data_IF_538224519003
#
_entry.id   IF_538224519003
#
_cell.length_a   1.000
_cell.length_b   1.000
_cell.length_c   1.000
_cell.angle_alpha   90.00
_cell.angle_beta   90.00
_cell.angle_gamma   90.00
#
_symmetry.space_group_name_H-M   'P 1'
#
loop_
_entity.id
_entity.type
_entity.pdbx_description
1 polymer ?
#
# COMPACT_ATOMS: atom_id res chain seq x y z
N UNK A 1 -1.88 -18.49 -30.89
CA UNK A 1 -2.08 -18.71 -30.69
C UNK A 1 -1.69 -18.70 -30.16
N UNK A 2 -1.39 -18.33 -30.07
CA UNK A 2 -1.67 -18.35 -29.12
C UNK A 2 -1.67 -18.41 -28.62
N UNK A 3 -1.35 -17.36 -28.91
CA UNK A 3 -1.14 -17.59 -28.19
C UNK A 3 -0.63 -17.26 -27.46
N UNK A 4 -0.99 -16.81 -27.96
CA UNK A 4 -0.87 -16.94 -27.29
C UNK A 4 -0.79 -16.43 -27.00
N UNK A 5 -0.30 -16.04 -26.98
CA UNK A 5 -0.67 -16.13 -26.87
C UNK A 5 -0.80 -15.75 -25.65
N UNK A 6 -0.71 -15.06 -26.19
CA UNK A 6 -0.80 -15.23 -25.71
C UNK A 6 -1.04 -14.84 -24.64
N UNK A 7 -1.23 -14.42 -24.84
CA UNK A 7 -1.56 -14.16 -24.38
C UNK A 7 -1.77 -14.02 -22.94
N UNK A 8 -1.76 -13.72 -22.93
CA UNK A 8 -1.40 -13.73 -22.40
C UNK A 8 -1.74 -13.51 -21.43
N UNK A 9 -2.55 -13.55 -21.31
CA UNK A 9 -2.66 -13.98 -19.90
C UNK A 9 -3.12 -13.97 -19.93
N UNK A 10 -3.19 -13.57 -19.84
CA UNK A 10 -3.45 -14.76 -19.37
C UNK A 10 -4.69 -15.30 -18.83
N UNK A 11 -5.45 -15.78 -18.89
CA UNK A 11 -5.87 -15.88 -18.06
C UNK A 11 -6.05 -17.92 -18.10
N UNK A 12 -5.46 -18.46 -19.19
CA UNK A 12 -5.56 -19.65 -19.04
C UNK A 12 -3.84 -19.81 -18.10
N UNK A 13 -2.46 -18.81 -18.02
CA UNK A 13 -2.03 -18.66 -17.79
C UNK A 13 -1.69 -19.30 -16.17
N UNK A 14 -1.24 -19.74 -15.69
CA UNK A 14 -0.58 -19.71 -14.29
C UNK A 14 0.94 -19.16 -14.36
N UNK A 15 0.78 -17.86 -13.00
CA UNK A 15 1.93 -17.14 -13.50
C UNK A 15 2.69 -18.33 -12.26
N UNK A 16 3.89 -18.14 -12.50
CA UNK A 16 4.93 -18.82 -11.46
C UNK A 16 5.34 -18.23 -10.51
N UNK A 17 5.98 -18.92 -9.21
CA UNK A 17 6.55 -17.49 -8.71
C UNK A 17 7.92 -16.79 -9.17
N UNK A 18 8.90 -18.03 -9.77
CA UNK A 18 9.79 -17.44 -11.02
C UNK A 18 9.34 -15.89 -11.19
N UNK A 19 8.40 -16.31 -12.08
CA UNK A 19 7.50 -15.51 -13.17
C UNK A 19 7.16 -13.95 -12.58
N UNK A 20 6.80 -14.27 -11.31
CA UNK A 20 6.27 -12.94 -10.44
C UNK A 20 7.39 -12.30 -10.53
N UNK A 21 8.32 -13.32 -9.45
CA UNK A 21 9.51 -12.13 -9.39
C UNK A 21 10.30 -11.67 -10.35
N UNK A 22 10.32 -11.70 -11.79
CA UNK A 22 10.94 -11.34 -12.61
C UNK A 22 10.22 -10.08 -13.26
N UNK A 23 8.70 -10.37 -13.64
CA UNK A 23 7.88 -9.02 -13.24
C UNK A 23 7.99 -8.25 -12.41
N UNK A 24 7.63 -8.38 -11.36
CA UNK A 24 8.42 -7.29 -10.29
C UNK A 24 9.80 -6.40 -10.32
N UNK A 25 10.65 -7.74 -10.56
CA UNK A 25 11.84 -6.54 -10.78
C UNK A 25 11.88 -5.98 -12.55
N UNK A 26 11.01 -6.23 -13.45
CA UNK A 26 11.04 -5.50 -14.63
C UNK A 26 10.51 -4.13 -14.03
N UNK A 27 9.61 -4.66 -13.49
CA UNK A 27 8.61 -2.74 -13.20
C UNK A 27 8.90 -1.77 -11.83
N UNK A 28 9.95 -2.35 -11.22
CA UNK A 28 10.27 -1.66 -10.79
C UNK A 28 11.80 -0.63 -11.09
N UNK A 29 12.17 -1.05 -12.55
CA UNK A 29 12.80 -0.28 -13.14
C UNK A 29 13.38 -1.04 -14.46
N UNK A 30 14.03 -0.44 -15.23
CA UNK A 30 14.92 -0.79 -16.42
C UNK A 30 15.68 -1.40 -15.72
N UNK A 31 15.90 -2.65 -15.52
CA UNK A 31 17.16 -3.57 -15.36
C UNK A 31 18.32 -2.93 -14.25
N UNK A 32 18.16 -1.47 -14.20
CA UNK A 32 19.50 -1.07 -13.23
C UNK A 32 19.19 -1.23 -11.75
N UNK A 33 17.94 -0.90 -11.28
CA UNK A 33 17.36 -0.69 -10.32
C UNK A 33 17.79 -2.25 -9.81
N UNK A 34 17.15 -3.19 -10.75
CA UNK A 34 16.98 -4.31 -10.09
C UNK A 34 18.31 -4.84 -9.11
N UNK A 35 19.25 -4.14 -9.94
CA UNK A 35 20.70 -4.66 -9.45
C UNK A 35 21.02 -3.99 -7.56
N UNK A 36 20.32 -2.53 -7.94
CA UNK A 36 20.52 -1.56 -6.86
C UNK A 36 19.88 -2.31 -5.48
N UNK A 37 18.51 -2.91 -6.08
CA UNK A 37 17.64 -3.84 -4.96
C UNK A 37 18.01 -4.35 -3.85
N UNK A 38 19.25 -5.36 -4.57
CA UNK A 38 19.91 -6.17 -3.38
C UNK A 38 21.08 -5.58 -2.70
N UNK A 39 21.39 -4.25 -2.77
CA UNK A 39 22.36 -3.66 -1.82
C UNK A 39 20.98 -2.46 -0.74
N UNK A 40 20.17 -2.47 -1.24
CA UNK A 40 19.19 -1.57 -0.39
C UNK A 40 18.75 -2.46 1.07
N UNK A 41 19.07 -1.80 1.77
CA UNK A 41 18.82 -2.52 3.33
C UNK A 41 17.00 -2.32 3.48
N UNK A 42 16.49 -3.44 3.95
CA UNK A 42 14.90 -3.81 3.85
C UNK A 42 14.35 -2.73 4.18
N UNK A 43 14.96 -1.99 5.33
CA UNK A 43 14.31 -0.78 6.27
C UNK A 43 13.57 -0.07 5.08
N UNK A 44 14.93 0.65 3.96
CA UNK A 44 14.21 1.44 3.26
C UNK A 44 13.51 0.84 2.47
N UNK A 45 13.08 -0.47 1.25
CA UNK A 45 11.95 -0.98 1.15
C UNK A 45 10.89 -0.74 1.93
N UNK A 46 10.82 -0.86 2.66
CA UNK A 46 9.65 -1.20 3.51
C UNK A 46 8.92 0.09 4.10
N UNK A 47 9.63 1.02 4.19
CA UNK A 47 9.53 2.46 4.40
C UNK A 47 8.81 3.14 2.88
N UNK A 48 9.94 2.67 1.60
CA UNK A 48 9.04 3.41 0.74
C UNK A 48 7.78 2.84 0.18
N UNK A 49 7.86 1.05 0.34
CA UNK A 49 6.32 0.84 -0.06
C UNK A 49 5.47 1.65 0.80
N UNK A 50 5.62 1.53 2.50
CA UNK A 50 4.49 2.30 3.58
C UNK A 50 4.01 3.56 2.70
N UNK A 51 4.97 4.78 2.42
CA UNK A 51 4.86 6.03 1.98
C UNK A 51 4.32 5.86 0.53
N UNK A 52 4.05 4.60 -0.32
CA UNK A 52 3.77 4.42 -1.58
C UNK A 52 2.11 4.16 -0.83
N UNK A 53 2.19 3.80 -0.14
CA UNK A 53 0.42 2.80 0.19
C UNK A 53 -0.03 4.47 0.67
N UNK A 54 0.64 5.19 1.82
CA UNK A 54 -0.15 6.14 2.53
C UNK A 54 -0.20 7.52 1.32
N UNK A 55 0.07 7.60 0.71
CA UNK A 55 0.49 8.53 -0.17
C UNK A 55 -1.06 8.08 -1.44
N UNK A 56 -0.74 7.12 -2.11
CA UNK A 56 -2.00 6.35 -2.13
C UNK A 56 -3.23 6.52 -1.96
N UNK A 57 -3.29 5.99 -0.58
CA UNK A 57 -4.59 5.98 0.47
C UNK A 57 -5.03 7.73 0.83
N UNK A 58 -4.13 8.71 0.70
CA UNK A 58 -4.72 10.06 1.10
C UNK A 58 -4.82 10.60 -0.55
N UNK A 59 -5.07 10.24 -1.67
CA UNK A 59 -5.60 10.45 -2.70
C UNK A 59 -6.97 9.77 -2.63
N UNK A 60 -7.10 8.75 -2.51
CA UNK A 60 -9.12 7.88 -2.41
C UNK A 60 -9.39 9.00 -0.89
N UNK A 61 -8.88 9.52 0.00
CA UNK A 61 -9.74 10.03 0.93
C UNK A 61 -10.38 11.45 0.12
N UNK A 62 -9.23 12.19 -0.69
CA UNK A 62 -10.03 13.64 -1.25
C UNK A 62 -8.99 13.89 -0.85
N UNK A 63 -7.89 13.75 -0.67
CA UNK A 63 -6.91 15.30 -0.26
C UNK A 63 -5.99 15.34 -0.62
N UNK A 64 -6.51 15.49 -2.59
CA UNK A 64 -6.02 15.34 -3.39
C UNK A 64 -6.08 16.95 -4.24
N UNK A 65 -5.75 17.14 -5.01
CA UNK A 65 -6.06 18.43 -5.86
C UNK A 65 -7.54 18.42 -6.74
N UNK A 66 -8.32 16.67 -7.01
CA UNK A 66 -9.28 16.79 -7.50
C UNK A 66 -10.22 15.68 -6.72
N UNK A 67 -10.21 15.98 -5.55
CA UNK A 67 -11.30 15.37 -4.62
C UNK A 67 -12.32 14.55 -5.44
N UNK A 68 -13.03 15.10 -5.98
CA UNK A 68 -14.42 15.05 -6.98
C UNK A 68 -14.39 13.86 -7.29
N UNK A 69 -13.09 13.67 -8.52
CA UNK A 69 -12.71 12.42 -9.22
C UNK A 69 -12.19 11.06 -8.63
N UNK A 70 -11.24 12.04 -7.29
CA UNK A 70 -10.17 10.98 -7.30
C UNK A 70 -10.83 9.92 -5.45
N UNK A 71 -12.04 10.84 -4.80
CA UNK A 71 -12.25 10.07 -4.19
C UNK A 71 -12.49 8.79 -4.13
N UNK A 72 -12.43 7.32 -3.81
CA UNK A 72 -13.17 6.03 -3.77
C UNK A 72 -12.73 5.49 -2.17
N UNK A 73 -13.31 5.72 -1.79
CA UNK A 73 -13.11 5.19 -0.39
C UNK A 73 -13.33 3.55 -0.14
N UNK A 74 -13.86 2.89 -0.57
CA UNK A 74 -13.87 1.35 -0.97
C UNK A 74 -11.98 0.70 -0.76
N UNK A 75 -11.67 1.88 -2.13
CA UNK A 75 -10.00 1.33 -2.36
C UNK A 75 -9.11 2.47 -0.87
N UNK A 76 -9.78 3.15 -0.70
CA UNK A 76 -8.92 3.94 0.26
C UNK A 76 -8.91 3.14 1.25
N UNK A 77 -9.66 1.98 1.75
CA UNK A 77 -9.85 1.48 2.56
C UNK A 77 -8.97 -0.06 2.74
N UNK A 78 -9.16 -0.61 1.30
CA UNK A 78 -7.91 -1.36 1.22
C UNK A 78 -6.40 -0.85 1.63
N UNK A 79 -6.15 0.23 1.14
CA UNK A 79 -5.01 0.78 0.86
C UNK A 79 -4.34 1.14 2.33
N UNK A 80 -5.13 1.20 2.93
CA UNK A 80 -5.14 1.66 4.61
C UNK A 80 -5.18 0.19 5.18
N UNK A 81 -5.76 -0.77 5.24
CA UNK A 81 -5.65 -1.83 5.65
C UNK A 81 -4.38 -2.57 5.69
N UNK A 82 -3.32 -2.66 4.20
CA UNK A 82 -2.82 -2.67 3.84
C UNK A 82 -1.21 -2.12 4.42
N UNK A 83 -1.70 -0.68 4.65
CA UNK A 83 -0.46 -0.04 5.19
C UNK A 83 -0.47 -0.42 6.98
N UNK A 84 -2.07 -0.31 7.63
CA UNK A 84 -1.79 -0.89 8.73
C UNK A 84 -1.24 -2.34 9.47
N UNK A 85 -1.92 -3.01 8.74
CA UNK A 85 -0.66 -4.82 8.75
C UNK A 85 1.01 -4.61 8.39
N UNK A 86 1.20 -3.75 6.91
CA UNK A 86 2.68 -3.77 6.98
C UNK A 86 3.44 -2.90 8.40
N UNK A 87 2.82 -1.93 8.77
CA UNK A 87 3.62 -0.68 9.66
C UNK A 87 3.54 -2.00 10.98
N UNK A 88 2.34 -2.53 11.12
CA UNK A 88 2.07 -3.79 12.51
C UNK A 88 3.37 -4.79 12.46
N UNK A 89 3.53 -5.20 11.16
CA UNK A 89 4.36 -5.90 11.11
C UNK A 89 5.72 -5.90 11.22
N UNK A 90 6.45 -4.97 10.56
CA UNK A 90 7.28 -4.55 10.67
C UNK A 90 8.29 -3.14 11.57
N UNK A 91 7.28 -3.10 12.55
CA UNK A 91 7.38 -1.46 13.34
C UNK A 91 8.63 -1.90 14.19
N UNK A 92 9.10 -3.37 14.67
CA UNK A 92 10.28 -3.71 15.68
C UNK A 92 11.90 -3.61 14.66
N UNK A 93 11.47 -3.92 13.16
CA UNK A 93 12.47 -4.09 12.40
C UNK A 93 12.85 -2.69 11.95
N UNK A 94 11.62 -1.69 11.74
CA UNK A 94 12.50 -0.05 11.27
C UNK A 94 13.22 0.66 12.29
N UNK A 95 12.77 0.27 13.51
CA UNK A 95 13.14 1.15 14.19
C UNK A 95 12.32 2.37 14.87
N UNK A 96 12.44 2.83 15.90
CA UNK A 96 11.27 4.24 16.83
C UNK A 96 11.49 5.14 15.74
N UNK A 97 12.44 5.53 14.87
CA UNK A 97 12.17 6.70 14.09
C UNK A 97 11.44 6.56 13.05
N UNK A 98 11.30 5.65 11.94
CA UNK A 98 10.30 5.00 10.96
C UNK A 98 9.33 5.38 11.21
N UNK A 99 9.37 3.82 12.55
CA UNK A 99 8.14 3.36 12.61
C UNK A 99 6.98 4.22 13.14
N UNK A 100 7.38 5.39 14.00
CA UNK A 100 6.71 6.52 14.78
C UNK A 100 6.41 7.43 13.59
N UNK A 101 7.48 8.23 12.34
CA UNK A 101 6.64 8.60 11.23
C UNK A 101 5.53 7.66 10.27
N UNK A 102 6.08 6.79 10.51
CA UNK A 102 5.02 5.88 10.15
C UNK A 102 3.63 5.62 10.32
N UNK A 103 3.38 5.37 11.63
CA UNK A 103 2.38 5.52 12.45
C UNK A 103 1.48 6.79 12.51
N UNK A 104 2.54 8.36 12.44
CA UNK A 104 1.67 9.20 12.29
C UNK A 104 0.84 9.64 11.19
N UNK A 105 2.08 8.90 10.09
CA UNK A 105 1.38 8.94 8.62
C UNK A 105 -0.41 8.00 7.94
N UNK A 106 -0.07 6.76 9.14
CA UNK A 106 -1.58 5.93 8.99
C UNK A 106 -2.41 6.34 9.57
N UNK A 107 -2.53 7.10 11.17
CA UNK A 107 -3.30 7.87 11.70
C UNK A 107 -3.63 9.07 10.87
N UNK A 108 -3.15 9.51 10.18
CA UNK A 108 -3.65 10.72 9.26
C UNK A 108 -4.39 10.52 8.56
N UNK A 109 -4.21 9.08 7.97
CA UNK A 109 -5.22 9.14 6.98
C UNK A 109 -6.65 7.97 6.92
N UNK A 110 -6.00 7.37 8.45
CA UNK A 110 -6.98 6.81 8.62
C UNK A 110 -7.91 8.25 9.48
N UNK A 111 -8.19 8.67 10.10
CA UNK A 111 -9.06 10.06 10.37
C UNK A 111 -9.14 10.62 9.25
N UNK A 112 -8.57 11.08 8.13
CA UNK A 112 -9.13 11.60 6.42
C UNK A 112 -10.08 10.65 6.16
N UNK A 113 -9.76 9.30 6.19
CA UNK A 113 -10.96 8.40 5.80
C UNK A 113 -12.10 8.79 6.55
N UNK A 114 -12.25 8.58 8.15
CA UNK A 114 -13.42 8.53 8.24
C UNK A 114 -14.04 9.80 8.49
N UNK A 115 -13.37 10.89 8.58
CA UNK A 115 -13.91 12.40 7.89
C UNK A 115 -14.60 12.28 6.57
N UNK A 116 -13.99 11.55 5.72
CA UNK A 116 -14.46 11.49 4.52
C UNK A 116 -15.95 10.71 4.39
N UNK A 117 -16.27 9.59 5.36
CA UNK A 117 -17.36 8.70 5.24
C UNK A 117 -18.48 9.15 5.65
N UNK A 118 -19.40 8.96 4.39
CA UNK A 118 -20.99 9.60 5.13
C UNK A 118 -21.37 9.16 6.47
N UNK A 119 -21.14 7.60 6.73
CA UNK A 119 -21.81 6.87 7.79
C UNK A 119 -20.05 6.03 8.12
N UNK A 120 -19.48 7.08 9.07
CA UNK A 120 -18.55 6.14 9.63
C UNK A 120 -18.63 5.04 10.45
N UNK A 121 -17.54 4.06 10.17
CA UNK A 121 -17.89 2.52 11.14
C UNK A 121 -17.70 3.08 12.58
N UNK A 122 -18.01 1.78 13.14
CA UNK A 122 -18.09 1.59 14.24
C UNK A 122 -16.98 1.81 14.64
N UNK A 123 -16.48 2.16 16.02
CA UNK A 123 -14.91 1.95 16.80
C UNK A 123 -14.73 0.95 16.22
N UNK A 124 -13.11 0.71 16.38
CA UNK A 124 -12.81 -0.60 15.83
C UNK A 124 -12.64 -1.06 14.67
N UNK A 125 -13.53 -0.21 13.62
CA UNK A 125 -14.12 -1.38 12.64
C UNK A 125 -13.33 -0.74 11.34
N UNK A 126 -13.27 0.47 11.76
CA UNK A 126 -12.63 1.38 10.27
C UNK A 126 -11.68 0.91 9.53
N UNK A 127 -11.23 1.91 8.48
CA UNK A 127 -10.02 1.20 8.14
C UNK A 127 -8.64 1.25 8.63
N UNK A 128 -8.20 -0.22 8.74
CA UNK A 128 -6.52 -0.31 9.58
C UNK A 128 -7.15 -0.36 10.97
N UNK A 129 -8.07 -0.48 11.52
CA UNK A 129 -8.36 -0.22 12.88
C UNK A 129 -8.55 -1.51 13.42
N UNK A 130 -8.79 -2.80 12.27
CA UNK A 130 -8.06 -3.80 13.13
C UNK A 130 -6.88 -4.54 13.54
N UNK A 131 -5.93 -3.29 13.18
CA UNK A 131 -4.44 -3.48 13.60
C UNK A 131 -4.02 -2.45 14.57
N UNK A 132 -4.70 -1.35 14.65
CA UNK A 132 -4.29 -0.20 15.49
C UNK A 132 -5.00 0.13 16.75
N UNK A 133 -6.40 -0.80 16.59
CA UNK A 133 -7.68 0.11 17.48
C UNK A 133 -8.12 1.39 16.69
N UNK A 134 -9.20 1.79 17.56
CA UNK A 134 -9.91 3.07 16.80
C UNK A 134 -9.44 4.08 17.22
N UNK A 135 -9.46 4.44 16.27
CA UNK A 135 -9.04 5.97 15.79
C UNK A 135 -9.72 7.02 15.95
N UNK A 136 -9.14 8.21 16.62
CA UNK A 136 -10.49 9.31 16.85
C UNK A 136 -9.80 10.34 17.51
#
# INVERSE_FOLDING_TARGET
>A
MSDTGHDRIIHDHVITEPELLEEALAETADGAAARDIAEVPAVEIINTVAVHLLSAAAVKCGLADDPEQQTDLDEARKLINAMAGLVTASAADLGDHHARALRDGLRSVQLAFREASPFPDAPGEGAGEKWTGAVN
#
